data_IF_392974401926
#
_entry.id   IF_392974401926
#
_cell.length_a   1.000
_cell.length_b   1.000
_cell.length_c   1.000
_cell.angle_alpha   90.00
_cell.angle_beta   90.00
_cell.angle_gamma   90.00
#
_symmetry.space_group_name_H-M   'P 1'
#
loop_
_entity.id
_entity.type
_entity.pdbx_description
1 polymer ?
#
# COMPACT_ATOMS: atom_id res chain seq x y z
N UNK A 1 15.66 15.82 -8.28
CA UNK A 1 14.37 15.36 -8.89
C UNK A 1 13.27 14.42 -8.50
N UNK A 2 12.10 15.17 -8.46
CA UNK A 2 11.19 14.19 -7.87
C UNK A 2 11.41 12.80 -8.60
N UNK A 3 10.53 11.58 -7.54
CA UNK A 3 10.20 10.00 -8.46
C UNK A 3 8.92 10.38 -8.95
N UNK A 4 8.31 11.49 -8.91
CA UNK A 4 7.05 11.43 -9.07
C UNK A 4 6.92 11.82 -11.28
N UNK A 5 8.05 12.43 -11.06
CA UNK A 5 8.02 12.60 -12.86
C UNK A 5 8.55 11.65 -13.60
N UNK A 6 8.98 10.22 -13.03
CA UNK A 6 9.17 9.18 -13.72
C UNK A 6 7.94 8.56 -14.29
N UNK A 7 6.67 8.72 -13.53
CA UNK A 7 5.31 8.17 -13.55
C UNK A 7 3.89 8.99 -14.27
N UNK A 8 3.48 8.68 -15.24
CA UNK A 8 2.15 9.54 -15.68
C UNK A 8 1.14 9.22 -14.12
N UNK A 9 0.24 10.10 -14.76
CA UNK A 9 -0.92 10.62 -13.40
C UNK A 9 -1.66 9.07 -12.86
N UNK A 10 -1.53 8.06 -13.67
CA UNK A 10 -2.47 7.38 -13.28
C UNK A 10 -1.57 6.14 -12.90
N UNK A 11 -0.19 6.37 -13.15
CA UNK A 11 0.39 5.47 -12.39
C UNK A 11 1.16 5.68 -11.11
N UNK A 12 1.10 7.21 -10.84
CA UNK A 12 1.23 7.75 -9.47
C UNK A 12 0.38 7.18 -8.52
N UNK A 13 -0.73 7.91 -8.52
CA UNK A 13 -2.21 7.13 -7.98
C UNK A 13 -1.62 6.26 -7.57
N UNK A 14 -1.57 4.78 -8.65
CA UNK A 14 -1.56 3.38 -8.58
C UNK A 14 -0.68 3.16 -7.14
N UNK A 15 0.51 3.70 -7.26
CA UNK A 15 1.33 3.93 -6.06
C UNK A 15 0.63 4.23 -4.78
N UNK A 16 -0.06 5.20 -4.74
CA UNK A 16 -0.36 5.87 -3.66
C UNK A 16 -1.51 4.83 -3.26
N UNK A 17 -1.96 3.95 -4.24
CA UNK A 17 -3.19 3.02 -3.98
C UNK A 17 -3.03 2.23 -3.00
N UNK A 18 -1.85 1.73 -2.93
CA UNK A 18 -1.07 0.49 -2.20
C UNK A 18 -1.10 0.26 -0.80
N UNK A 19 -0.97 1.15 0.20
CA UNK A 19 -0.83 1.24 1.10
C UNK A 19 -2.68 0.81 1.52
N UNK A 20 -3.35 1.19 0.72
CA UNK A 20 -5.07 1.28 1.42
C UNK A 20 -5.36 -0.57 0.43
N UNK A 21 -4.70 -0.73 -0.61
CA UNK A 21 -4.79 -1.95 -0.85
C UNK A 21 -4.36 -3.59 -0.10
N UNK A 22 -3.04 -3.08 0.18
CA UNK A 22 -2.44 -3.84 1.69
C UNK A 22 -3.73 -4.26 2.40
N UNK A 23 -3.95 -2.90 2.88
CA UNK A 23 -4.97 -3.21 4.14
C UNK A 23 -5.93 -3.79 3.83
N UNK A 24 -6.82 -3.50 3.04
CA UNK A 24 -8.10 -4.07 2.17
C UNK A 24 -7.56 -5.79 1.87
N UNK A 25 -6.64 -6.70 1.25
CA UNK A 25 -6.55 -7.87 1.49
C UNK A 25 -6.15 -8.36 2.52
N UNK A 26 -5.52 -7.65 3.66
CA UNK A 26 -5.52 -8.09 5.21
C UNK A 26 -6.95 -8.17 5.86
N UNK A 27 -7.94 -6.86 5.89
CA UNK A 27 -9.24 -6.99 6.50
C UNK A 27 -9.79 -7.59 6.27
N UNK A 28 -10.25 -7.73 4.80
CA UNK A 28 -11.15 -8.61 3.97
C UNK A 28 -10.73 -10.01 4.65
N UNK A 29 -9.91 -10.66 5.02
CA UNK A 29 -9.48 -12.07 5.34
C UNK A 29 -10.31 -11.99 6.49
N UNK A 30 -10.40 -11.16 7.52
CA UNK A 30 -11.36 -11.10 8.56
C UNK A 30 -12.77 -10.93 8.35
N UNK A 31 -13.25 -10.22 7.31
CA UNK A 31 -14.48 -10.25 6.25
C UNK A 31 -14.84 -8.92 7.28
N UNK A 32 -14.68 -8.00 7.99
CA UNK A 32 -14.85 -6.61 8.03
C UNK A 32 -14.46 -5.98 7.29
N UNK A 33 -14.59 -4.68 6.63
CA UNK A 33 -13.61 -3.45 7.33
C UNK A 33 -14.75 -2.39 7.60
N UNK A 34 -14.06 -1.73 9.05
CA UNK A 34 -14.77 -0.87 9.21
C UNK A 34 -13.69 0.77 9.01
N UNK A 35 -14.72 1.99 9.71
CA UNK A 35 -13.85 3.29 9.62
C UNK A 35 -12.41 3.33 10.37
N UNK A 36 -12.27 2.98 11.22
CA UNK A 36 -11.59 2.86 12.43
C UNK A 36 -10.17 1.83 11.43
N UNK A 37 -10.27 0.72 11.12
CA UNK A 37 -9.57 0.72 10.15
C UNK A 37 -8.63 1.00 9.29
N UNK A 38 -9.51 2.28 8.56
CA UNK A 38 -8.97 3.33 7.24
C UNK A 38 -8.44 4.21 8.34
N UNK A 39 -8.88 4.47 9.41
CA UNK A 39 -8.09 5.90 10.52
C UNK A 39 -6.62 5.28 10.48
N UNK A 40 -6.83 3.64 10.82
CA UNK A 40 -5.72 3.09 11.44
C UNK A 40 -4.21 3.08 9.65
N UNK A 41 -4.93 3.59 8.55
CA UNK A 41 -4.17 2.79 7.62
C UNK A 41 -3.23 4.63 7.91
N UNK A 42 -4.27 5.64 8.06
CA UNK A 42 -3.65 6.97 7.57
C UNK A 42 -2.21 7.20 8.75
N UNK A 43 -2.99 6.49 9.78
CA UNK A 43 -1.81 6.68 11.29
C UNK A 43 -0.59 5.78 10.73
N UNK A 44 -0.80 4.85 10.18
CA UNK A 44 0.52 4.16 9.92
C UNK A 44 1.40 4.94 8.82
N UNK A 45 0.88 5.04 7.66
CA UNK A 45 1.30 5.88 6.58
C UNK A 45 1.83 7.33 7.14
N UNK A 46 1.12 8.32 8.14
CA UNK A 46 2.16 9.02 8.65
C UNK A 46 3.43 8.70 9.21
N UNK A 47 3.35 7.31 10.15
CA UNK A 47 4.53 7.04 10.93
C UNK A 47 5.54 6.41 9.75
N UNK A 48 5.18 6.02 8.29
CA UNK A 48 6.03 5.94 7.36
C UNK A 48 6.20 6.60 6.82
N UNK A 49 6.14 8.26 6.52
CA UNK A 49 6.60 9.11 6.26
C UNK A 49 7.92 9.83 7.11
N UNK A 50 7.75 9.81 8.17
CA UNK A 50 8.74 10.41 9.45
C UNK A 50 10.04 9.44 9.40
N UNK A 51 9.80 8.25 9.01
CA UNK A 51 11.40 7.42 8.65
C UNK A 51 11.15 7.06 7.48
N UNK A 52 10.91 7.67 6.27
CA UNK A 52 11.17 7.43 5.35
C UNK A 52 11.90 8.63 4.27
N UNK A 53 12.85 8.29 3.45
CA UNK A 53 13.38 8.67 2.49
C UNK A 53 12.75 8.49 1.08
N UNK A 54 13.28 9.26 -0.11
CA UNK A 54 13.24 9.08 -1.42
C UNK A 54 12.04 8.77 -1.66
N UNK A 55 11.98 7.72 -2.77
CA UNK A 55 10.53 7.21 -3.12
C UNK A 55 9.42 6.81 -2.31
N UNK A 56 9.98 6.24 -1.45
CA UNK A 56 8.83 5.54 0.01
C UNK A 56 8.10 6.83 0.48
N UNK A 57 8.71 7.97 0.61
CA UNK A 57 8.24 9.07 0.72
C UNK A 57 7.42 9.66 0.26
N UNK A 58 7.85 10.42 -0.49
CA UNK A 58 7.08 10.37 -1.84
C UNK A 58 5.41 10.18 -2.09
N UNK A 59 5.38 9.27 -2.21
CA UNK A 59 4.17 7.57 -2.33
C UNK A 59 3.76 8.49 -1.34
N UNK A 60 4.10 7.58 -0.10
CA UNK A 60 3.26 8.14 1.20
C UNK A 60 2.69 9.51 1.65
N UNK A 61 3.77 10.40 1.30
CA UNK A 61 3.54 12.24 1.52
C UNK A 61 1.94 12.23 0.20
N UNK A 62 1.87 11.97 -1.07
CA UNK A 62 1.22 12.20 -1.91
C UNK A 62 0.04 11.36 -1.40
N UNK A 63 -0.15 10.20 -0.74
CA UNK A 63 -1.06 9.20 -0.14
C UNK A 63 -2.21 9.94 0.31
N UNK A 64 -1.17 10.26 1.63
CA UNK A 64 -1.65 11.40 2.47
C UNK A 64 -3.16 12.54 1.92
N UNK A 65 -1.78 13.26 1.07
CA UNK A 65 -3.14 14.09 0.54
C UNK A 65 -4.06 13.27 -0.16
N UNK A 66 -4.01 12.23 -1.04
CA UNK A 66 -5.33 12.66 -1.85
C UNK A 66 -6.27 11.62 -1.03
N UNK A 67 -6.10 10.88 -0.03
CA UNK A 67 -7.21 10.29 1.27
C UNK A 67 -7.61 11.51 1.85
N UNK A 68 -6.79 12.43 2.39
CA UNK A 68 -7.67 13.83 3.09
C UNK A 68 -8.22 15.18 2.31
N UNK A 69 -7.55 14.84 1.05
CA UNK A 69 -9.10 15.76 -0.06
C UNK A 69 -9.71 15.41 -0.92
N UNK A 70 -9.58 14.06 -0.03
CA UNK A 70 -11.09 13.41 -1.10
C UNK A 70 -11.31 13.10 -2.32
N UNK A 71 -9.79 13.03 -3.10
CA UNK A 71 -9.65 12.93 -4.47
C UNK A 71 -10.17 11.90 -5.17
N UNK A 72 -11.41 12.19 -5.73
CA UNK A 72 -12.11 11.57 -7.11
C UNK A 72 -11.48 10.42 -7.62
N UNK A 73 -10.59 10.71 -8.40
CA UNK A 73 -9.67 9.90 -9.52
C UNK A 73 -9.05 8.81 -8.30
N UNK A 74 -8.48 9.31 -7.29
CA UNK A 74 -8.04 8.10 -6.50
C UNK A 74 -9.20 6.88 -5.57
N UNK A 75 -10.21 7.72 -4.64
CA UNK A 75 -11.54 7.09 -4.61
C UNK A 75 -12.06 6.05 -5.92
N UNK A 76 -12.10 6.63 -7.18
CA UNK A 76 -12.27 5.66 -8.36
C UNK A 76 -11.33 4.46 -8.21
N UNK A 77 -10.04 4.84 -8.42
CA UNK A 77 -8.66 3.77 -8.49
C UNK A 77 -8.95 2.87 -7.26
N UNK A 78 -9.63 3.27 -6.09
CA UNK A 78 -9.79 2.06 -4.44
C UNK A 78 -10.54 0.85 -5.16
N UNK A 79 -11.26 1.81 -6.09
CA UNK A 79 -12.76 0.24 -6.29
C UNK A 79 -12.04 -0.87 -6.65
N UNK A 80 -11.22 -0.86 -7.39
CA UNK A 80 -10.54 -1.97 -8.27
C UNK A 80 -10.30 -3.04 -7.45
N UNK A 81 -10.01 -4.37 -8.01
CA UNK A 81 -9.55 -4.91 -6.97
C UNK A 81 -7.94 -4.98 -6.47
N UNK A 82 -8.12 -5.10 -5.56
CA UNK A 82 -6.81 -4.82 -4.27
C UNK A 82 -5.32 -5.68 -5.24
N UNK A 83 -5.51 -7.07 -5.15
CA UNK A 83 -4.57 -8.15 -5.97
C UNK A 83 -4.37 -7.28 -7.19
N UNK A 84 -5.05 -7.03 -8.30
CA UNK A 84 -4.74 -6.78 -9.34
C UNK A 84 -4.12 -5.25 -9.45
N UNK A 85 -4.49 -4.13 -8.52
CA UNK A 85 -3.93 -3.30 -8.28
C UNK A 85 -2.55 -3.98 -7.95
N UNK A 86 -2.23 -4.33 -6.65
CA UNK A 86 -1.05 -4.80 -6.29
C UNK A 86 -0.01 -5.47 -7.24
N UNK A 87 -0.41 -5.73 -8.04
CA UNK A 87 0.49 -6.25 -9.71
C UNK A 87 0.66 -5.38 -10.42
N UNK A 88 -0.16 -4.47 -11.02
CA UNK A 88 0.79 -3.01 -11.19
C UNK A 88 1.56 -2.46 -10.60
N UNK A 89 1.39 -2.23 -9.11
CA UNK A 89 1.81 -2.06 -8.44
C UNK A 89 3.72 -2.17 -8.26
N UNK A 90 3.88 -3.82 -8.57
CA UNK A 90 4.67 -4.48 -8.76
C UNK A 90 5.59 -4.43 -10.16
N UNK A 91 5.07 -4.10 -10.63
CA UNK A 91 5.31 -4.15 -12.66
C UNK A 91 5.92 -2.42 -12.42
N UNK A 92 5.12 -1.38 -12.00
CA UNK A 92 5.75 -0.30 -11.56
C UNK A 92 6.80 -0.08 -11.03
N UNK A 93 7.33 -0.49 -10.06
CA UNK A 93 8.54 -1.08 -9.10
C UNK A 93 9.32 -1.36 -9.73
N UNK A 94 9.44 -2.25 -11.00
CA UNK A 94 10.50 -2.50 -11.87
C UNK A 94 10.76 -1.67 -12.40
N UNK A 95 10.85 -0.41 -12.24
CA UNK A 95 11.45 0.93 -12.93
C UNK A 95 12.56 1.65 -12.13
N UNK A 96 12.24 1.17 -10.88
CA UNK A 96 13.07 1.90 -9.76
C UNK A 96 14.28 1.12 -9.69
N UNK A 97 15.56 1.73 -9.29
CA UNK A 97 16.17 1.48 -8.76
C UNK A 97 16.30 0.19 -7.36
N UNK A 98 16.73 -1.08 -7.27
CA UNK A 98 16.65 -2.44 -6.43
C UNK A 98 16.27 -1.78 -5.20
N UNK A 99 16.84 -0.74 -4.31
CA UNK A 99 16.75 -0.28 -3.21
C UNK A 99 15.19 0.22 -2.82
N UNK A 100 14.99 1.14 -3.77
CA UNK A 100 14.35 2.10 -4.13
C UNK A 100 13.04 1.21 -3.38
N UNK A 101 12.79 0.45 -4.71
CA UNK A 101 11.44 -0.39 -4.89
C UNK A 101 11.85 -1.67 -3.45
N UNK A 102 12.34 -2.15 -3.37
CA UNK A 102 12.70 -2.76 -1.81
C UNK A 102 12.43 -2.23 -0.67
N UNK A 103 12.99 -1.16 -0.58
CA UNK A 103 12.49 -0.37 0.60
C UNK A 103 10.78 0.04 0.89
N UNK A 104 10.31 0.42 -0.48
CA UNK A 104 8.56 0.59 -0.71
C UNK A 104 8.04 -0.93 -0.22
N UNK A 105 8.15 -1.93 -0.95
CA UNK A 105 7.83 -3.45 -0.69
C UNK A 105 7.36 -3.49 0.72
N UNK A 106 9.11 -3.26 1.57
CA UNK A 106 9.30 -4.06 3.23
C UNK A 106 7.97 -2.85 4.11
N UNK A 107 7.94 -1.75 3.54
CA UNK A 107 7.12 -0.60 4.28
C UNK A 107 5.72 -1.24 4.08
N UNK A 108 4.97 -1.25 2.75
CA UNK A 108 3.88 -2.19 2.48
C UNK A 108 3.82 -3.30 3.28
N UNK A 109 4.83 -4.53 3.64
CA UNK A 109 4.91 -5.91 4.03
C UNK A 109 4.75 -5.43 5.55
N UNK A 110 5.07 -4.11 5.94
CA UNK A 110 5.52 -4.16 7.54
C UNK A 110 3.89 -3.42 7.96
N UNK A 111 3.08 -2.70 6.87
CA UNK A 111 1.93 -2.25 7.45
C UNK A 111 0.93 -3.52 7.21
N UNK A 112 1.13 -4.21 6.20
CA UNK A 112 0.30 -5.50 6.47
C UNK A 112 0.29 -6.52 7.84
N UNK A 113 1.48 -6.77 8.17
CA UNK A 113 1.81 -7.26 9.62
C UNK A 113 1.32 -6.66 10.92
N UNK A 114 1.39 -5.13 10.74
CA UNK A 114 0.98 -4.53 11.80
C UNK A 114 -0.69 -4.40 12.31
N UNK A 115 -1.37 -4.45 10.82
CA UNK A 115 -2.95 -4.64 10.64
C UNK A 115 -3.53 -5.96 10.74
N UNK A 116 -2.56 -7.23 10.73
CA UNK A 116 -3.30 -8.32 11.18
C UNK A 116 -3.16 -8.59 12.43
N UNK A 117 -1.96 -7.66 13.12
CA UNK A 117 -1.69 -7.69 14.83
C UNK A 117 -2.53 -7.06 15.81
N UNK A 118 -3.23 -5.74 14.81
CA UNK A 118 -4.55 -5.17 15.40
C UNK A 118 -5.58 -5.60 15.80
N UNK A 119 -5.94 -6.98 15.10
CA UNK A 119 -6.94 -7.89 15.94
C UNK A 119 -6.66 -8.47 17.09
N UNK A 120 -7.33 -9.28 18.03
CA UNK A 120 -7.04 -10.55 18.88
C UNK A 120 -5.54 -11.44 18.27
N UNK A 121 -4.78 -11.10 17.54
CA UNK A 121 -3.81 -12.12 17.39
C UNK A 121 -4.32 -12.46 15.52
N UNK A 122 -2.46 -12.93 15.00
CA UNK A 122 -3.11 -13.07 13.62
C UNK A 122 -3.07 -14.60 13.59
N UNK A 123 -4.96 -14.46 12.55
CA UNK A 123 -5.74 -15.83 12.29
C UNK A 123 -4.20 -16.44 10.95
N UNK A 124 -5.11 -17.72 10.99
CA UNK A 124 -4.07 -18.42 9.21
C UNK A 124 -4.60 -17.51 8.17
N UNK A 125 -5.76 -16.57 7.98
CA UNK A 125 -6.46 -16.26 6.59
C UNK A 125 -5.53 -14.80 6.80
N UNK A 126 -5.21 -14.19 7.40
CA UNK A 126 -4.30 -13.34 7.81
C UNK A 126 -2.38 -13.56 7.24
N UNK A 127 -2.16 -14.66 7.91
CA UNK A 127 -0.94 -15.29 7.42
C UNK A 127 -0.79 -15.21 5.90
N UNK A 128 -2.04 -15.97 5.41
CA UNK A 128 -2.16 -16.26 4.00
C UNK A 128 -2.27 -15.04 2.93
N UNK A 129 -3.19 -13.76 3.69
CA UNK A 129 -3.41 -12.36 3.06
C UNK A 129 -1.88 -12.11 3.22
N UNK A 130 -0.74 -11.87 3.96
CA UNK A 130 0.44 -11.50 3.84
C UNK A 130 1.41 -12.02 3.07
N UNK A 131 1.02 -13.56 3.10
CA UNK A 131 1.84 -14.52 2.15
C UNK A 131 1.67 -14.12 0.18
N UNK A 132 0.56 -13.67 0.12
CA UNK A 132 -0.26 -13.48 -1.33
C UNK A 132 0.31 -12.17 -1.68
N UNK A 133 0.55 -10.83 -0.47
CA UNK A 133 1.00 -9.66 -0.91
C UNK A 133 2.52 -9.92 -0.85
N UNK A 134 2.80 -10.64 -0.39
CA UNK A 134 4.78 -10.75 -0.74
C UNK A 134 4.60 -11.62 -1.71
N UNK A 135 4.03 -12.14 -2.35
CA UNK A 135 4.61 -13.14 -3.44
C UNK A 135 3.87 -12.21 -5.06
N UNK A 136 3.08 -12.11 -4.46
CA UNK A 136 2.76 -10.56 -5.65
C UNK A 136 3.94 -9.36 -5.89
N UNK A 137 3.84 -8.62 -4.80
CA UNK A 137 5.03 -7.69 -4.90
C UNK A 137 6.50 -8.20 -5.36
N UNK A 138 6.47 -9.60 -4.99
CA UNK A 138 8.13 -9.71 -5.60
C UNK A 138 8.15 -10.54 -6.93
N UNK A 139 6.80 -10.37 -7.49
CA UNK A 139 6.60 -11.02 -8.51
C UNK A 139 6.56 -12.84 -9.08
N UNK A 140 5.94 -13.03 -8.20
CA UNK A 140 6.29 -14.69 -7.72
C UNK A 140 4.92 -14.73 -7.74
N UNK A 141 3.80 -14.29 -8.01
CA UNK A 141 2.02 -14.58 -8.06
C UNK A 141 1.47 -13.79 -9.01
#
# INVERSE_FOLDING_TARGET
MTFRNKFNENEWLTLQAAPIWVFEVVAIADGKIDEEELEEVLNQSKNVIEYSTGFTYEVFRDHIVNVTNNNPKFRNLLKKNPLEGLKTVADLLGRLKHSEAQNFKKMLLKMAIKVANSSDGVDKNEEKAIAIIMGILDDIL
#
